data_IF_026944657126
#
_entry.id   IF_026944657126
#
_cell.length_a   1.000
_cell.length_b   1.000
_cell.length_c   1.000
_cell.angle_alpha   90.00
_cell.angle_beta   90.00
_cell.angle_gamma   90.00
#
_symmetry.space_group_name_H-M   'P 1'
#
loop_
_entity.id
_entity.type
_entity.pdbx_description
1 polymer ?
#
# COMPACT_ATOMS: atom_id res chain seq x y z
N UNK A 1 24.62 4.98 13.04
CA UNK A 1 24.55 4.96 14.90
C UNK A 1 24.12 3.27 15.10
N UNK A 2 25.49 2.48 15.70
CA UNK A 2 25.46 1.28 15.70
C UNK A 2 25.52 0.54 17.31
N UNK A 3 24.37 -0.18 17.63
CA UNK A 3 24.13 -0.58 18.49
C UNK A 3 24.70 -2.00 19.06
N UNK A 4 25.51 -2.32 19.95
CA UNK A 4 26.13 -3.52 20.28
C UNK A 4 24.60 -5.34 20.39
N UNK A 5 25.12 -5.90 19.33
CA UNK A 5 23.45 -6.57 19.27
C UNK A 5 23.76 -7.99 20.92
N UNK A 6 24.11 -7.15 21.43
CA UNK A 6 24.32 -7.55 23.11
C UNK A 6 23.45 -7.00 23.89
N UNK A 7 23.25 -5.49 23.39
CA UNK A 7 21.95 -4.34 24.09
C UNK A 7 20.91 -5.29 24.56
N UNK A 8 20.85 -5.20 25.85
CA UNK A 8 19.47 -6.02 26.49
C UNK A 8 18.28 -4.79 26.55
N UNK A 9 17.17 -5.71 26.18
CA UNK A 9 15.97 -5.01 26.05
C UNK A 9 15.52 -3.79 26.93
N UNK A 10 15.69 -3.89 28.36
CA UNK A 10 15.46 -2.71 29.10
C UNK A 10 16.38 -1.45 28.84
N UNK A 11 17.45 -1.97 28.57
CA UNK A 11 18.50 -0.60 28.18
C UNK A 11 18.02 0.14 26.92
N UNK A 12 17.67 -1.20 25.76
CA UNK A 12 17.04 -0.41 24.34
C UNK A 12 15.76 0.34 24.50
N UNK A 13 14.66 0.13 25.67
CA UNK A 13 13.58 1.19 26.06
C UNK A 13 14.24 2.62 26.62
N UNK A 14 15.14 2.24 27.69
CA UNK A 14 15.68 3.35 27.99
C UNK A 14 16.36 4.24 27.31
N UNK A 15 17.05 3.57 26.08
CA UNK A 15 17.78 4.77 24.86
C UNK A 15 16.34 4.98 24.25
N UNK A 16 15.68 4.70 23.79
CA UNK A 16 14.15 5.11 22.83
C UNK A 16 14.10 6.38 23.77
N UNK A 17 13.61 6.23 25.03
CA UNK A 17 13.05 7.74 25.68
C UNK A 17 14.11 9.15 24.86
N UNK A 18 13.19 10.15 24.65
CA UNK A 18 13.87 11.29 24.33
C UNK A 18 14.98 11.11 22.53
N UNK A 19 15.25 9.82 22.49
CA UNK A 19 16.54 9.85 21.49
C UNK A 19 16.37 10.25 20.22
N UNK A 20 17.06 10.62 19.67
CA UNK A 20 16.98 11.16 18.31
C UNK A 20 16.59 9.98 17.01
N UNK A 21 16.06 10.37 15.98
CA UNK A 21 15.37 9.43 15.37
C UNK A 21 16.18 8.56 14.91
N UNK A 22 17.40 8.97 14.45
CA UNK A 22 18.48 7.91 14.11
C UNK A 22 18.66 6.63 14.82
N UNK A 23 18.73 7.02 16.03
CA UNK A 23 19.05 6.19 17.30
C UNK A 23 17.74 5.28 17.26
N UNK A 24 16.53 5.96 17.57
CA UNK A 24 14.88 5.17 17.30
C UNK A 24 15.04 3.98 16.33
N UNK A 25 15.20 4.21 14.77
CA UNK A 25 15.52 3.37 14.03
C UNK A 25 16.16 2.45 14.05
N UNK A 26 17.70 2.97 14.69
CA UNK A 26 18.33 1.58 14.83
C UNK A 26 18.21 0.41 16.15
N UNK A 27 17.47 1.32 16.82
CA UNK A 27 16.66 0.51 17.73
C UNK A 27 15.61 -0.03 17.03
N UNK A 28 14.70 -0.33 16.39
CA UNK A 28 13.53 -0.43 15.95
C UNK A 28 14.35 -1.81 15.01
N UNK A 29 15.47 -1.47 14.29
CA UNK A 29 16.13 -2.68 13.82
C UNK A 29 16.82 -3.62 14.81
N UNK A 30 16.72 -3.22 15.89
CA UNK A 30 17.70 -4.27 16.72
C UNK A 30 17.04 -5.37 17.31
N UNK A 31 17.53 -6.80 17.26
CA UNK A 31 17.22 -8.05 17.81
C UNK A 31 16.88 -7.96 18.60
N UNK A 32 17.29 -7.27 19.66
CA UNK A 32 16.76 -7.61 21.21
C UNK A 32 15.45 -6.76 21.29
N UNK A 33 14.85 -5.68 20.49
CA UNK A 33 13.99 -4.52 20.48
C UNK A 33 12.45 -5.77 21.09
N UNK A 34 12.13 -5.30 22.20
CA UNK A 34 11.12 -5.84 22.71
C UNK A 34 9.40 -5.60 22.20
N UNK A 35 8.75 -6.28 21.82
CA UNK A 35 7.43 -6.61 21.52
C UNK A 35 6.75 -4.92 21.64
N UNK A 36 6.65 -4.66 22.57
CA UNK A 36 5.78 -3.57 22.48
C UNK A 36 6.75 -1.73 22.40
N UNK A 37 7.74 -1.97 22.49
CA UNK A 37 8.34 -1.14 21.69
C UNK A 37 8.61 -1.14 20.26
N UNK A 38 8.34 -1.94 19.93
CA UNK A 38 8.21 -2.49 17.82
C UNK A 38 6.97 -2.31 17.64
N UNK A 39 5.89 -2.39 18.41
CA UNK A 39 4.52 -1.61 18.41
C UNK A 39 5.09 -0.33 17.88
N UNK A 40 5.41 0.23 19.14
CA UNK A 40 5.30 1.79 19.51
C UNK A 40 6.44 2.73 17.77
N UNK A 41 7.39 2.19 17.64
CA UNK A 41 8.25 2.45 16.81
C UNK A 41 7.58 2.20 15.07
N UNK A 42 6.49 1.24 15.16
CA UNK A 42 5.89 0.64 13.74
C UNK A 42 5.46 1.93 12.73
N UNK A 43 4.45 2.78 13.75
CA UNK A 43 4.34 4.31 12.88
C UNK A 43 5.27 5.08 12.46
N UNK A 44 6.52 5.06 12.91
CA UNK A 44 7.58 6.20 12.69
C UNK A 44 8.16 5.59 11.93
N UNK A 45 8.94 3.75 12.42
CA UNK A 45 9.66 3.27 11.26
C UNK A 45 9.64 2.04 11.19
N UNK A 46 8.55 2.20 10.04
CA UNK A 46 7.94 1.27 9.59
C UNK A 46 8.79 -0.05 8.83
N UNK A 47 9.65 0.37 7.95
CA UNK A 47 10.74 -0.40 7.34
C UNK A 47 11.71 -0.78 8.05
N UNK A 48 12.28 -0.25 9.58
CA UNK A 48 13.00 -1.06 9.88
C UNK A 48 12.73 -2.25 11.02
N UNK A 49 10.94 -1.76 11.85
CA UNK A 49 10.63 -2.60 12.17
C UNK A 49 10.52 -3.85 11.61
N UNK A 50 9.60 -3.91 10.02
CA UNK A 50 9.59 -4.97 9.59
C UNK A 50 11.00 -5.89 8.96
N UNK A 51 11.98 -4.97 8.98
CA UNK A 51 13.51 -5.33 8.69
C UNK A 51 14.23 -6.11 9.97
N UNK A 52 13.06 -5.82 11.32
CA UNK A 52 13.64 -6.66 12.50
C UNK A 52 13.96 -8.15 12.21
N UNK A 53 15.35 -8.30 12.64
CA UNK A 53 15.99 -9.65 12.54
C UNK A 53 15.02 -10.82 13.64
N UNK A 54 14.22 -10.15 14.51
CA UNK A 54 13.37 -11.07 15.65
C UNK A 54 12.42 -11.21 15.20
N UNK A 55 11.66 -10.42 14.51
CA UNK A 55 10.27 -10.23 13.90
C UNK A 55 9.66 -11.64 13.49
N UNK A 56 10.62 -12.17 12.93
CA UNK A 56 9.80 -13.87 12.60
C UNK A 56 9.67 -14.73 14.02
N UNK A 57 10.50 -14.49 14.85
CA UNK A 57 10.48 -15.98 15.84
C UNK A 57 9.22 -14.64 16.97
N UNK A 58 9.42 -13.11 17.19
CA UNK A 58 8.52 -12.57 18.16
C UNK A 58 6.73 -12.95 17.10
N UNK A 59 6.96 -12.92 16.01
CA UNK A 59 5.62 -13.33 15.44
C UNK A 59 5.00 -14.70 15.88
N UNK A 60 6.08 -15.62 16.05
CA UNK A 60 5.44 -16.93 16.31
C UNK A 60 4.59 -16.97 17.81
N UNK A 61 5.83 -15.64 18.80
CA UNK A 61 5.04 -16.29 20.25
C UNK A 61 3.84 -14.84 20.13
N UNK A 62 3.84 -13.98 19.47
CA UNK A 62 2.67 -13.22 19.24
C UNK A 62 1.76 -12.89 17.49
N UNK A 63 1.12 -14.03 17.92
CA UNK A 63 1.10 -13.74 15.85
C UNK A 63 -0.07 -12.56 15.42
N UNK A 64 -0.48 -11.97 16.48
CA UNK A 64 -1.39 -10.38 15.85
C UNK A 64 -0.23 -8.92 16.47
N UNK A 65 1.15 -9.42 16.98
CA UNK A 65 1.91 -8.42 17.11
C UNK A 65 1.81 -7.22 16.45
N UNK A 66 2.03 -6.96 14.94
CA UNK A 66 1.86 -6.12 13.87
C UNK A 66 0.52 -6.00 13.14
N UNK A 67 -0.45 -6.37 13.92
CA UNK A 67 -1.83 -6.81 13.68
C UNK A 67 -2.89 -5.61 14.34
N UNK A 68 -2.09 -5.49 15.81
CA UNK A 68 -3.26 -4.90 16.79
C UNK A 68 -2.64 -3.52 16.83
N UNK A 69 -1.72 -3.20 16.22
CA UNK A 69 -1.35 -1.94 16.48
C UNK A 69 -2.64 -0.65 15.34
N UNK A 70 -2.31 0.25 15.82
CA UNK A 70 -3.51 1.33 15.17
C UNK A 70 -2.87 1.11 13.54
N UNK A 71 -4.83 1.37 13.31
CA UNK A 71 -4.79 1.31 11.42
C UNK A 71 -3.93 2.24 10.81
N UNK A 72 -3.93 3.43 11.45
CA UNK A 72 -2.33 4.15 10.50
C UNK A 72 -1.57 3.73 10.22
N UNK A 73 -0.99 2.62 11.79
CA UNK A 73 0.54 2.07 11.38
C UNK A 73 0.40 0.95 10.85
N UNK A 74 -0.22 0.17 10.80
CA UNK A 74 -1.10 -1.24 9.82
C UNK A 74 -1.10 -0.79 8.42
N UNK A 75 -1.25 0.34 8.24
CA UNK A 75 -1.17 1.11 6.96
C UNK A 75 -0.33 1.71 6.32
N UNK A 76 0.57 1.92 7.07
CA UNK A 76 1.98 2.21 7.21
C UNK A 76 2.93 1.09 7.41
N UNK A 77 2.62 0.06 7.80
CA UNK A 77 3.54 -1.30 7.39
C UNK A 77 2.82 -2.16 6.23
N UNK A 78 2.15 -1.87 5.62
CA UNK A 78 1.40 -2.37 4.67
C UNK A 78 1.94 -1.93 3.31
N UNK A 79 2.29 -0.43 3.53
CA UNK A 79 2.85 -0.11 2.37
C UNK A 79 4.07 0.10 1.97
N UNK A 80 4.77 -0.45 2.67
CA UNK A 80 6.21 -0.79 2.93
C UNK A 80 6.75 -2.06 1.69
N UNK A 81 7.49 -1.71 0.96
CA UNK A 81 7.72 -2.97 -0.48
C UNK A 81 7.89 -3.86 -0.04
N UNK A 82 8.64 -4.03 1.28
CA UNK A 82 9.45 -5.39 2.06
C UNK A 82 8.33 -5.64 2.69
N UNK A 83 6.79 -5.42 3.05
CA UNK A 83 5.90 -5.87 3.80
C UNK A 83 6.01 -7.77 3.60
N UNK A 84 5.92 -8.41 4.47
CA UNK A 84 6.23 -9.40 4.72
C UNK A 84 4.99 -10.47 3.96
N UNK A 85 5.28 -11.57 3.30
CA UNK A 85 3.75 -12.04 2.70
C UNK A 85 2.73 -12.57 3.80
N UNK A 86 2.94 -12.86 4.97
CA UNK A 86 2.06 -13.04 6.25
C UNK A 86 1.44 -11.80 6.17
N UNK A 87 1.67 -10.73 6.01
CA UNK A 87 1.22 -9.36 6.10
C UNK A 87 0.13 -8.65 5.02
N UNK A 88 0.52 -9.16 4.38
CA UNK A 88 -0.67 -9.17 2.60
C UNK A 88 -1.67 -10.27 3.01
N UNK A 89 -0.99 -11.22 3.52
CA UNK A 89 -1.84 -12.07 3.27
C UNK A 89 -2.80 -12.13 3.91
N UNK A 90 -3.25 -11.45 5.28
CA UNK A 90 -3.96 -11.06 6.21
C UNK A 90 -4.80 -9.61 5.65
N UNK A 91 -3.54 -9.14 4.69
CA UNK A 91 -4.98 -7.73 4.45
C UNK A 91 -5.62 -7.93 3.53
N UNK A 92 -5.44 -8.95 2.42
CA UNK A 92 -6.43 -9.74 1.58
C UNK A 92 -7.57 -9.90 1.95
N UNK A 93 -7.43 -10.56 3.14
CA UNK A 93 -8.81 -10.89 3.62
C UNK A 93 -9.44 -10.31 4.94
N UNK A 94 -8.70 -9.00 5.01
CA UNK A 94 -9.51 -8.32 6.11
C UNK A 94 -10.71 -7.68 5.96
N UNK A 95 -11.36 -7.67 7.18
CA UNK A 95 -12.67 -6.82 7.24
C UNK A 95 -13.16 -5.89 6.52
N UNK A 96 -11.89 -4.87 7.30
CA UNK A 96 -11.70 -3.32 6.60
C UNK A 96 -11.56 -3.21 5.21
N UNK A 97 -11.95 -2.26 4.65
CA UNK A 97 -11.76 -1.90 3.42
C UNK A 97 -10.74 -1.16 2.95
N UNK A 98 -10.07 -0.37 3.85
CA UNK A 98 -8.88 0.77 4.27
C UNK A 98 -7.93 -0.40 3.45
N UNK A 99 -8.04 -1.62 4.52
CA UNK A 99 -6.87 -2.51 4.59
C UNK A 99 -6.60 -3.20 2.99
N UNK A 100 -8.03 -3.65 3.12
CA UNK A 100 -7.53 -4.34 1.29
C UNK A 100 -7.37 -3.01 0.09
N UNK A 101 -7.92 -2.30 0.84
CA UNK A 101 -7.28 -1.38 -0.08
C UNK A 101 -5.82 -1.16 -0.33
N UNK A 102 -4.98 -1.24 0.73
CA UNK A 102 -3.81 -1.14 0.87
C UNK A 102 -3.24 -1.80 0.39
N UNK A 103 -3.97 -3.04 0.80
CA UNK A 103 -3.23 -4.68 -0.33
C UNK A 103 -3.05 -4.43 -1.49
N UNK A 104 -4.16 -4.11 -1.92
CA UNK A 104 -4.44 -3.65 -3.71
C UNK A 104 -3.56 -2.49 -4.53
N UNK A 105 -2.71 -1.71 -3.68
CA UNK A 105 -1.75 -0.75 -4.28
C UNK A 105 -0.33 -1.59 -3.92
N UNK A 106 -0.27 -2.57 -2.99
CA UNK A 106 0.89 -3.41 -3.30
C UNK A 106 1.90 -3.64 -4.14
N UNK A 107 2.83 -3.95 -5.04
CA UNK A 107 3.78 -3.85 -5.85
C UNK A 107 3.64 -5.63 -5.79
N UNK A 108 4.25 -6.29 -4.49
CA UNK A 108 4.23 -7.90 -4.45
C UNK A 108 2.70 -8.47 -4.40
N UNK A 109 1.83 -8.00 -5.19
CA UNK A 109 0.27 -8.77 -5.74
C UNK A 109 0.74 -9.95 -6.61
N UNK A 110 0.84 -10.91 -6.69
CA UNK A 110 0.76 -11.55 -7.80
C UNK A 110 -0.86 -11.36 -8.83
N UNK A 111 -0.59 -12.03 -10.25
CA UNK A 111 -1.47 -11.80 -11.02
C UNK A 111 -2.97 -12.43 -10.83
N UNK A 112 -3.38 -13.79 -10.08
CA UNK A 112 -4.02 -14.25 -9.33
C UNK A 112 -5.04 -13.14 -8.44
N UNK A 113 -4.17 -12.66 -7.56
CA UNK A 113 -4.29 -11.75 -6.25
C UNK A 113 -5.03 -10.28 -7.37
N UNK A 114 -4.01 -9.93 -7.87
CA UNK A 114 -4.85 -9.01 -8.96
C UNK A 114 -6.25 -8.86 -9.38
N UNK A 115 -6.12 -9.83 -10.42
CA UNK A 115 -7.73 -10.04 -10.91
C UNK A 115 -8.76 -10.64 -10.10
N UNK A 116 -8.37 -10.67 -8.96
CA UNK A 116 -9.62 -10.97 -7.53
C UNK A 116 -9.94 -9.51 -7.24
N UNK A 117 -9.07 -9.19 -7.11
CA UNK A 117 -8.91 -7.47 -6.16
C UNK A 117 -9.76 -6.74 -7.33
N UNK A 118 -9.65 -6.77 -8.98
CA UNK A 118 -9.91 -6.08 -9.66
C UNK A 118 -11.69 -6.67 -9.94
N UNK A 119 -12.13 -7.41 -9.00
CA UNK A 119 -13.45 -8.16 -9.01
C UNK A 119 -13.98 -7.44 -7.74
N UNK A 120 -13.37 -6.68 -6.93
CA UNK A 120 -13.49 -7.00 -5.73
C UNK A 120 -15.00 -6.22 -5.42
N UNK A 121 -16.24 -5.88 -4.42
CA UNK A 121 -17.28 -5.64 -3.76
C UNK A 121 -17.20 -3.63 -4.33
N UNK A 122 -16.32 -3.49 -3.14
CA UNK A 122 -15.79 -2.13 -2.57
C UNK A 122 -15.04 -1.46 -4.14
N UNK A 123 -15.64 -0.38 -4.71
CA UNK A 123 -14.98 0.23 -5.91
C UNK A 123 -13.68 0.77 -5.26
N UNK A 124 -13.38 1.29 -4.02
CA UNK A 124 -12.20 1.94 -3.84
C UNK A 124 -10.81 0.97 -3.60
N UNK A 125 -11.70 -0.61 -3.86
CA UNK A 125 -10.23 -1.62 -4.24
C UNK A 125 -9.90 -1.93 -5.57
N UNK A 126 -11.04 -1.75 -6.48
CA UNK A 126 -11.22 -1.76 -8.28
C UNK A 126 -10.05 -0.71 -8.24
N UNK A 127 -10.38 0.39 -7.67
CA UNK A 127 -9.95 1.82 -8.31
C UNK A 127 -8.64 1.28 -8.11
N UNK A 128 -7.78 1.36 -6.80
CA UNK A 128 -6.56 0.85 -6.45
C UNK A 128 -5.67 -0.22 -7.64
N UNK A 129 -6.50 -1.51 -7.91
CA UNK A 129 -6.16 -2.00 -9.27
C UNK A 129 -5.99 -1.00 -10.02
N UNK A 130 -6.84 -0.41 -10.56
CA UNK A 130 -6.83 0.55 -11.84
C UNK A 130 -5.64 1.33 -11.81
N UNK A 131 -5.75 2.02 -10.69
CA UNK A 131 -4.39 2.85 -10.69
C UNK A 131 -2.96 2.18 -11.35
N UNK A 132 -2.66 0.76 -10.67
CA UNK A 132 -1.29 -0.02 -11.19
C UNK A 132 -0.88 0.68 -12.42
N UNK A 133 0.58 1.03 -12.48
CA UNK A 133 1.06 1.01 -13.72
C UNK A 133 1.03 -0.03 -14.72
N UNK A 134 1.20 -1.31 -14.01
CA UNK A 134 1.22 -2.48 -14.93
C UNK A 134 -0.11 -3.22 -14.87
N UNK A 135 -0.76 -2.97 -15.90
CA UNK A 135 -1.96 -4.26 -15.48
C UNK A 135 -1.97 -4.63 -17.25
N UNK A 136 -2.94 -6.23 -17.16
CA UNK A 136 -3.10 -6.83 -18.40
C UNK A 136 -4.52 -5.65 -18.93
N UNK A 137 -4.35 -6.13 -20.12
CA UNK A 137 -5.15 -5.67 -21.37
C UNK A 137 -6.52 -5.58 -21.14
N UNK A 138 -6.47 -7.17 -20.62
CA UNK A 138 -8.16 -8.09 -20.32
C UNK A 138 -8.88 -6.77 -18.88
N UNK A 139 -7.45 -6.87 -18.08
CA UNK A 139 -8.08 -6.31 -16.67
C UNK A 139 -8.76 -4.23 -17.14
N UNK A 140 -7.63 -4.00 -17.99
CA UNK A 140 -8.08 -2.98 -18.29
C UNK A 140 -9.29 -2.56 -18.95
N UNK A 141 -9.48 -3.34 -19.88
CA UNK A 141 -10.93 -3.49 -20.36
C UNK A 141 -12.11 -3.64 -19.60
N UNK A 142 -12.28 -4.72 -18.48
CA UNK A 142 -12.97 -5.20 -17.65
C UNK A 142 -12.90 -3.56 -16.43
N UNK A 143 -12.41 -3.11 -16.20
CA UNK A 143 -11.93 -1.61 -15.11
C UNK A 143 -12.80 -0.33 -15.79
N UNK A 144 -12.51 -0.33 -17.57
CA UNK A 144 -13.04 0.32 -18.25
C UNK A 144 -14.40 0.46 -18.48
N UNK A 145 -15.26 -0.86 -18.30
CA UNK A 145 -16.81 -1.53 -17.89
C UNK A 145 -17.21 -1.33 -16.26
N UNK A 146 -16.52 -0.79 -15.51
CA UNK A 146 -16.60 -0.99 -14.37
C UNK A 146 -18.19 0.05 -13.95
N UNK A 147 -18.57 -0.50 -13.04
CA UNK A 147 -20.02 0.61 -12.76
C UNK A 147 -19.88 1.60 -11.90
N UNK A 148 -18.56 1.85 -11.51
CA UNK A 148 -17.96 3.11 -10.93
C UNK A 148 -17.47 4.06 -11.23
N UNK A 149 -17.75 5.12 -11.53
CA UNK A 149 -17.18 5.83 -12.51
C UNK A 149 -15.77 6.64 -12.13
N UNK A 150 -15.84 6.70 -10.35
CA UNK A 150 -14.41 6.56 -10.22
C UNK A 150 -13.20 5.54 -10.60
N UNK A 151 -13.57 4.52 -10.87
CA UNK A 151 -12.92 3.42 -11.32
C UNK A 151 -12.61 3.53 -12.76
N UNK A 152 -13.47 3.91 -13.69
CA UNK A 152 -13.42 4.46 -15.06
C UNK A 152 -12.63 5.61 -15.40
N UNK A 153 -12.44 6.45 -14.21
CA UNK A 153 -11.74 7.30 -14.47
C UNK A 153 -10.15 7.34 -14.19
N UNK A 154 -10.07 6.19 -13.23
CA UNK A 154 -8.52 5.75 -12.90
C UNK A 154 -7.78 5.42 -14.48
N UNK A 155 -8.60 4.76 -15.09
CA UNK A 155 -8.83 3.45 -16.46
C UNK A 155 -8.37 5.15 -17.42
N UNK A 156 -8.82 5.73 -17.30
CA UNK A 156 -9.34 7.32 -18.48
C UNK A 156 -7.59 7.35 -18.37
N UNK A 157 -7.16 8.12 -17.17
CA UNK A 157 -5.75 8.22 -16.73
C UNK A 157 -4.85 7.96 -17.45
N UNK A 158 -5.26 6.48 -18.05
CA UNK A 158 -3.42 5.34 -18.13
C UNK A 158 -2.80 6.44 -19.29
N UNK A 159 -1.72 6.20 -19.39
CA UNK A 159 -0.67 6.27 -20.22
C UNK A 159 -0.48 5.51 -21.54
N UNK A 160 -0.81 4.23 -20.97
CA UNK A 160 -0.96 2.66 -22.05
C UNK A 160 -2.75 2.54 -22.37
N UNK A 161 -3.61 2.98 -22.67
CA UNK A 161 -4.95 3.00 -22.53
C UNK A 161 -4.96 2.46 -23.99
N UNK A 162 -5.45 1.22 -24.41
CA UNK A 162 -5.57 0.62 -25.28
C UNK A 162 -6.75 1.33 -26.49
N UNK A 163 -6.64 1.64 -27.81
CA UNK A 163 -7.14 2.32 -28.75
C UNK A 163 -9.00 2.28 -27.95
N UNK A 164 -9.19 0.71 -28.55
CA UNK A 164 -10.89 0.33 -28.15
C UNK A 164 -11.42 0.75 -26.74
N UNK A 165 -10.57 0.77 -25.69
CA UNK A 165 -10.78 1.66 -24.35
C UNK A 165 -10.93 3.06 -24.39
N UNK A 166 -10.27 3.54 -24.93
CA UNK A 166 -10.47 5.21 -25.25
C UNK A 166 -11.60 5.87 -26.20
N UNK A 167 -11.92 4.64 -26.93
CA UNK A 167 -13.11 5.03 -27.89
C UNK A 167 -14.29 5.03 -26.76
N UNK A 168 -13.80 3.62 -26.52
CA UNK A 168 -15.55 3.75 -25.47
C UNK A 168 -15.48 4.59 -24.16
N UNK A 169 -14.20 4.78 -23.76
CA UNK A 169 -14.46 5.85 -22.55
C UNK A 169 -14.33 7.54 -23.15
N UNK A 170 -14.21 7.84 -24.44
CA UNK A 170 -14.89 8.84 -25.07
C UNK A 170 -16.58 9.33 -25.10
N UNK A 171 -17.01 7.95 -24.89
CA UNK A 171 -18.34 7.86 -25.11
C UNK A 171 -18.77 7.83 -23.86
N UNK A 172 -18.18 7.59 -22.17
CA UNK A 172 -18.80 7.32 -21.27
C UNK A 172 -19.99 8.36 -20.94
N UNK A 173 -20.45 7.91 -19.76
CA UNK A 173 -21.78 8.45 -19.30
C UNK A 173 -21.22 9.60 -18.22
N UNK A 174 -20.17 9.41 -17.81
CA UNK A 174 -19.76 10.37 -16.74
C UNK A 174 -18.71 11.58 -17.68
N UNK A 175 -19.33 12.89 -17.27
CA UNK A 175 -18.58 13.86 -17.94
C UNK A 175 -16.98 13.93 -17.35
N UNK A 176 -16.78 13.74 -15.98
CA UNK A 176 -15.48 13.91 -15.61
C UNK A 176 -14.35 12.21 -15.99
N UNK A 177 -15.10 11.77 -16.40
CA UNK A 177 -14.20 10.28 -17.16
C UNK A 177 -14.14 10.86 -18.34
N UNK A 178 -14.90 11.49 -19.50
CA UNK A 178 -14.59 12.21 -20.40
C UNK A 178 -13.59 12.85 -20.65
N UNK A 179 -13.68 14.26 -19.59
CA UNK A 179 -12.52 14.94 -19.08
C UNK A 179 -11.25 14.68 -18.85
N UNK A 180 -11.67 13.63 -17.83
CA UNK A 180 -9.94 13.34 -17.79
C UNK A 180 -9.41 12.45 -18.82
N UNK A 181 -10.05 11.61 -19.49
CA UNK A 181 -9.51 10.97 -20.67
C UNK A 181 -8.82 12.13 -21.60
N UNK A 182 -9.70 13.02 -22.14
CA UNK A 182 -9.14 14.16 -22.75
C UNK A 182 -7.71 14.95 -22.25
N UNK A 183 -7.67 15.24 -21.23
CA UNK A 183 -6.42 15.49 -20.59
C UNK A 183 -5.49 14.72 -21.02
N UNK A 184 -5.83 13.49 -20.44
CA UNK A 184 -4.26 12.54 -20.64
C UNK A 184 -3.95 12.48 -21.94
N UNK A 185 -4.68 12.26 -22.79
CA UNK A 185 -4.61 12.42 -24.41
C UNK A 185 -3.70 13.55 -24.77
N UNK A 186 -3.97 15.01 -24.39
CA UNK A 186 -3.38 16.50 -24.41
C UNK A 186 -2.53 16.13 -23.39
N UNK A 187 -2.33 15.52 -22.36
CA UNK A 187 -0.78 15.49 -21.80
C UNK A 187 0.43 14.44 -22.02
N UNK A 188 0.26 13.50 -23.20
CA UNK A 188 1.00 12.84 -24.01
C UNK A 188 1.81 13.69 -24.76
N UNK A 189 2.24 14.79 -24.69
CA UNK A 189 3.09 15.95 -24.48
C UNK A 189 3.54 16.48 -23.61
N UNK A 190 2.93 16.24 -22.27
CA UNK A 190 3.48 17.25 -20.79
C UNK A 190 2.59 16.37 -19.73
N UNK A 191 3.21 15.73 -19.10
CA UNK A 191 2.38 14.74 -17.73
C UNK A 191 2.03 15.40 -16.63
N UNK A 192 0.84 15.75 -16.28
CA UNK A 192 0.57 16.42 -14.98
C UNK A 192 -1.09 16.11 -14.77
N UNK A 193 -1.66 14.58 -13.58
CA UNK A 193 -2.70 14.77 -13.25
C UNK A 193 -2.36 13.60 -12.25
N UNK A 194 -1.47 12.79 -11.91
CA UNK A 194 -2.05 11.45 -10.97
C UNK A 194 -1.35 11.76 -9.47
N UNK A 195 -1.06 12.95 -9.00
CA UNK A 195 -1.15 13.35 -7.21
C UNK A 195 -2.70 13.84 -6.79
N UNK A 196 -3.65 14.02 -7.29
CA UNK A 196 -4.47 14.78 -6.53
C UNK A 196 -5.81 13.69 -6.14
N UNK A 197 -5.92 12.91 -5.88
CA UNK A 197 -7.08 12.01 -5.55
C UNK A 197 -6.34 11.16 -4.54
N UNK A 198 -4.97 10.79 -4.72
CA UNK A 198 -4.46 9.14 -3.64
C UNK A 198 -2.82 9.96 -3.13
N UNK A 199 -3.10 11.05 -2.56
CA UNK A 199 -2.25 11.30 -0.94
C UNK A 199 -2.62 10.00 0.31
N UNK A 200 -2.29 9.26 0.27
CA UNK A 200 -1.83 8.16 1.94
C UNK A 200 -0.52 9.02 1.99
N UNK A 201 -0.19 9.65 3.00
CA UNK A 201 0.13 9.74 4.44
C UNK A 201 1.88 9.42 3.93
N UNK A 202 2.54 10.74 3.35
CA UNK A 202 4.27 10.54 3.98
C UNK A 202 4.21 10.77 5.48
#
# INVERSE_FOLDING_TARGET
MTLPPTTPAAELERLAQGAPPELRAAIAGHPNTPPALLEDLAATFPAQVLANPALPLLRLAHPRLLLDVPLHTLLRLLSQPEAPAWLLRHALIASAIEIQAAAAAHPALNAAQIAQMASHPAWQVRARIAARAELPGALIAQLAADADYGVRMYVAARPDLPGPVAERLAQDASVFVRQVLARAQQSGLAAFVLGLCLLPWT
#
